data_IF_937749813517
#
_entry.id   IF_937749813517
#
_cell.length_a   1.000
_cell.length_b   1.000
_cell.length_c   1.000
_cell.angle_alpha   90.00
_cell.angle_beta   90.00
_cell.angle_gamma   90.00
#
_symmetry.space_group_name_H-M   'P 1'
#
loop_
_entity.id
_entity.type
_entity.pdbx_description
1 polymer ?
#
# COMPACT_ATOMS: atom_id res chain seq x y z
N UNK A 1 -3.07 60.19 33.58
CA UNK A 1 -4.48 59.15 33.63
C UNK A 1 -3.60 58.71 32.14
N UNK A 2 -2.25 58.58 31.31
CA UNK A 2 -1.88 58.14 30.04
C UNK A 2 -1.12 56.68 30.10
N UNK A 3 -0.52 56.42 30.91
CA UNK A 3 0.16 54.95 31.13
C UNK A 3 -0.29 53.76 31.24
N UNK A 4 -1.76 53.90 31.80
CA UNK A 4 -2.23 52.77 31.82
C UNK A 4 -3.13 51.92 30.65
N UNK A 5 -3.24 52.64 29.75
CA UNK A 5 -3.67 52.25 27.99
C UNK A 5 -3.16 51.20 27.43
N UNK A 6 -1.68 51.80 27.76
CA UNK A 6 -0.64 50.92 27.30
C UNK A 6 -0.28 49.63 27.36
N UNK A 7 -0.83 49.30 28.43
CA UNK A 7 -0.50 47.68 29.12
C UNK A 7 -1.64 46.82 28.72
N UNK A 8 -2.45 47.04 28.36
CA UNK A 8 -3.86 46.81 28.31
C UNK A 8 -3.61 46.06 26.68
N UNK A 9 -3.29 46.62 25.88
CA UNK A 9 -2.88 46.58 24.73
C UNK A 9 -1.74 45.13 23.88
N UNK A 10 -0.52 44.97 24.81
CA UNK A 10 -0.21 44.42 25.24
C UNK A 10 -0.09 42.30 25.98
N UNK A 11 -1.52 42.57 26.27
CA UNK A 11 -1.89 41.15 26.76
C UNK A 11 -2.62 40.67 25.82
N UNK A 12 -3.39 41.43 24.59
CA UNK A 12 -4.34 40.60 23.62
C UNK A 12 -3.42 39.66 22.66
N UNK A 13 -2.22 39.52 22.19
CA UNK A 13 -1.20 39.39 21.53
C UNK A 13 -0.87 37.84 22.11
N UNK A 14 -0.58 37.45 23.27
CA UNK A 14 -0.34 36.41 23.73
C UNK A 14 -1.52 35.07 23.98
N UNK A 15 -2.66 34.98 22.95
CA UNK A 15 -3.17 33.87 23.25
C UNK A 15 -2.79 33.55 21.22
N UNK A 16 -1.47 33.13 20.98
CA UNK A 16 -1.00 32.66 19.84
C UNK A 16 -1.30 30.90 20.77
N UNK A 17 -2.62 30.68 20.31
CA UNK A 17 -3.23 28.72 19.78
C UNK A 17 -1.99 28.08 19.33
N UNK A 18 -0.48 27.36 20.31
CA UNK A 18 0.07 26.67 19.86
C UNK A 18 -0.51 25.33 19.28
N UNK A 19 -0.43 26.22 17.66
CA UNK A 19 -0.71 24.78 16.96
C UNK A 19 0.41 23.57 16.84
N UNK A 20 0.11 22.77 17.83
CA UNK A 20 0.89 21.72 17.51
C UNK A 20 0.69 20.85 16.24
N UNK A 21 1.36 20.75 15.23
CA UNK A 21 1.15 19.97 14.20
C UNK A 21 0.74 18.14 14.57
N UNK A 22 -0.41 18.54 13.78
CA UNK A 22 -0.94 16.85 14.28
C UNK A 22 0.05 15.61 13.74
N UNK A 23 -0.22 14.59 14.47
CA UNK A 23 0.65 13.30 14.30
C UNK A 23 0.23 13.03 12.82
N UNK A 24 1.45 12.30 12.34
CA UNK A 24 1.05 11.56 10.99
C UNK A 24 -0.05 10.18 11.30
N UNK A 25 -0.99 9.79 10.48
CA UNK A 25 -1.66 8.75 11.09
C UNK A 25 -1.17 7.65 11.27
N UNK A 26 -0.06 7.12 10.50
CA UNK A 26 0.62 5.84 11.06
C UNK A 26 1.51 5.91 12.13
N UNK A 27 1.83 7.04 12.78
CA UNK A 27 2.63 7.04 13.74
C UNK A 27 2.70 6.13 14.85
N UNK A 28 3.92 5.47 14.80
CA UNK A 28 3.56 4.05 15.89
C UNK A 28 2.92 2.90 15.62
N UNK A 29 2.41 2.79 13.90
CA UNK A 29 2.32 1.33 13.39
C UNK A 29 3.44 1.13 12.47
N UNK A 30 3.46 0.19 12.76
CA UNK A 30 4.39 -0.71 11.94
C UNK A 30 3.69 -1.93 10.57
N UNK A 31 3.99 -1.85 9.67
CA UNK A 31 3.53 -2.59 8.16
C UNK A 31 4.14 -3.22 7.90
N UNK A 32 3.74 -4.49 7.48
CA UNK A 32 4.28 -5.96 6.89
C UNK A 32 3.95 -6.04 5.61
N UNK A 33 4.47 -5.43 4.50
CA UNK A 33 4.23 -5.71 3.05
C UNK A 33 4.75 -7.41 3.04
N UNK A 34 3.60 -8.14 2.10
CA UNK A 34 3.37 -9.72 1.11
C UNK A 34 4.11 -9.15 0.10
N UNK A 35 4.83 -10.18 -0.46
CA UNK A 35 4.65 -10.38 -2.42
C UNK A 35 5.16 -11.97 -2.44
N UNK A 36 5.58 -12.51 -3.92
CA UNK A 36 6.25 -13.42 -3.89
C UNK A 36 7.72 -13.29 -3.58
N UNK A 37 8.38 -14.49 -4.27
CA UNK A 37 9.67 -14.43 -4.72
C UNK A 37 10.29 -14.34 -6.03
N UNK A 38 9.19 -13.64 -6.89
CA UNK A 38 9.42 -12.73 -7.93
C UNK A 38 10.05 -11.14 -7.93
N UNK A 39 11.27 -11.10 -8.05
CA UNK A 39 11.33 -10.03 -7.54
C UNK A 39 11.04 -8.52 -8.84
N UNK A 40 10.72 -8.79 -9.54
CA UNK A 40 9.52 -7.87 -10.56
C UNK A 40 8.52 -7.30 -9.88
N UNK A 41 8.10 -8.11 -8.78
CA UNK A 41 7.15 -7.43 -7.77
C UNK A 41 7.47 -6.62 -6.89
N UNK A 42 8.98 -6.67 -6.28
CA UNK A 42 8.92 -5.52 -5.54
C UNK A 42 9.17 -4.20 -6.02
N UNK A 43 9.19 -3.83 -6.88
CA UNK A 43 8.98 -2.53 -7.67
C UNK A 43 7.66 -1.58 -7.36
N UNK A 44 6.40 -2.32 -7.28
CA UNK A 44 5.22 -1.65 -7.23
C UNK A 44 4.93 -2.11 -5.65
N UNK A 45 5.32 -3.06 -4.94
CA UNK A 45 5.04 -3.27 -3.12
C UNK A 45 6.08 -1.48 -2.94
N UNK A 46 7.15 -1.84 -2.80
CA UNK A 46 7.81 -0.62 -2.34
C UNK A 46 7.44 0.95 -2.75
N UNK A 47 6.91 1.12 -3.95
CA UNK A 47 5.95 2.57 -4.07
C UNK A 47 4.86 2.70 -3.16
N UNK A 48 4.11 1.00 -2.47
CA UNK A 48 2.93 1.54 -1.76
C UNK A 48 3.67 1.81 -0.21
N UNK A 49 4.68 1.02 0.00
CA UNK A 49 5.49 1.82 1.26
C UNK A 49 5.92 2.96 1.59
N UNK A 50 6.30 3.32 0.26
CA UNK A 50 7.21 4.74 0.31
C UNK A 50 6.07 5.73 0.70
N UNK A 51 4.71 5.47 -0.04
CA UNK A 51 3.65 6.57 0.32
C UNK A 51 2.79 6.33 2.00
N UNK A 52 2.93 4.79 2.36
CA UNK A 52 2.65 4.42 3.58
C UNK A 52 3.70 5.00 4.40
N UNK A 53 4.77 5.32 4.04
CA UNK A 53 5.69 5.67 5.45
C UNK A 53 5.63 7.41 5.13
N UNK A 54 5.36 8.23 4.29
CA UNK A 54 5.23 9.48 4.63
C UNK A 54 3.69 9.62 5.06
N UNK A 55 2.61 8.80 5.45
CA UNK A 55 1.18 8.88 6.29
C UNK A 55 2.33 8.86 7.56
N UNK A 56 3.32 7.92 7.58
CA UNK A 56 3.98 8.46 9.23
C UNK A 56 4.64 6.46 9.55
N UNK A 57 4.27 5.71 9.08
CA UNK A 57 3.96 4.52 9.03
C UNK A 57 5.37 3.54 8.92
N UNK A 58 6.17 2.93 9.27
CA UNK A 58 7.17 2.18 10.00
C UNK A 58 6.93 0.87 8.80
N UNK A 59 7.20 1.39 7.61
CA UNK A 59 7.05 0.24 6.73
C UNK A 59 8.52 -1.25 6.69
N UNK A 60 8.49 -2.16 7.60
CA UNK A 60 9.33 -3.13 7.26
C UNK A 60 9.56 -3.68 6.08
N UNK A 61 10.55 -4.46 5.86
CA UNK A 61 11.00 -4.98 3.91
C UNK A 61 10.01 -6.07 4.17
N UNK A 62 8.81 -6.18 2.73
CA UNK A 62 8.40 -7.18 2.00
C UNK A 62 9.00 -8.65 2.93
N UNK A 63 7.90 -9.04 2.71
CA UNK A 63 8.19 -10.91 3.51
C UNK A 63 8.08 -11.63 2.03
N UNK A 64 8.81 -11.91 1.58
CA UNK A 64 8.80 -13.21 0.35
C UNK A 64 7.86 -14.45 0.70
N UNK A 65 6.97 -14.83 0.17
CA UNK A 65 6.50 -16.15 0.43
C UNK A 65 5.45 -16.49 -0.74
N UNK A 66 4.80 -18.13 -1.09
CA UNK A 66 4.19 -18.80 -1.46
C UNK A 66 2.89 -17.40 -1.51
N UNK A 67 1.93 -17.57 -2.57
CA UNK A 67 0.93 -16.62 -2.38
C UNK A 67 -0.31 -17.13 -1.82
N UNK A 68 -0.71 -18.59 -2.03
CA UNK A 68 -1.71 -18.52 -0.42
C UNK A 68 -1.43 -18.57 1.02
N UNK A 69 0.29 -18.72 0.94
CA UNK A 69 0.51 -18.53 2.45
C UNK A 69 0.60 -16.89 2.68
N UNK A 70 0.73 -16.09 1.76
CA UNK A 70 0.55 -14.60 2.04
C UNK A 70 -0.96 -14.18 1.77
N UNK A 71 -1.77 -14.69 1.19
CA UNK A 71 -3.63 -14.76 1.30
C UNK A 71 -3.46 -14.87 2.97
N UNK A 72 -3.20 -15.73 3.26
CA UNK A 72 -3.63 -16.37 4.94
C UNK A 72 -3.14 -15.53 6.03
N UNK A 73 -1.87 -14.93 5.59
CA UNK A 73 -1.46 -13.88 6.60
C UNK A 73 -2.06 -12.66 6.45
N UNK A 74 -2.33 -12.42 5.55
CA UNK A 74 -3.58 -11.42 5.69
C UNK A 74 -4.55 -11.62 6.13
N UNK A 75 -5.45 -12.69 5.78
CA UNK A 75 -6.50 -13.09 6.47
C UNK A 75 -6.20 -12.98 8.39
N UNK A 76 -5.42 -13.48 8.31
CA UNK A 76 -4.75 -13.52 9.97
C UNK A 76 -4.70 -12.54 10.57
N UNK A 77 -3.77 -11.31 9.99
CA UNK A 77 -3.40 -10.12 10.35
C UNK A 77 -1.95 -9.66 10.32
N UNK A 78 -2.01 -11.25 10.49
CA UNK A 78 0.33 -11.64 10.50
C UNK A 78 0.59 -10.42 9.29
N UNK A 79 0.18 -10.48 8.23
CA UNK A 79 0.60 -9.15 7.45
C UNK A 79 -0.31 -8.26 7.01
N UNK A 80 0.32 -6.86 6.05
CA UNK A 80 -0.43 -5.55 6.38
C UNK A 80 -1.25 -5.70 4.39
N UNK A 81 -0.39 -5.75 3.96
CA UNK A 81 -0.96 -5.67 2.25
C UNK A 81 -0.36 -6.67 1.66
N UNK A 82 -1.03 -6.60 0.24
CA UNK A 82 -0.35 -6.85 -0.91
C UNK A 82 -0.70 -6.04 -2.00
N UNK A 83 0.43 -5.69 -3.17
CA UNK A 83 0.09 -4.93 -4.39
C UNK A 83 0.35 -5.81 -5.73
N UNK A 84 -0.07 -7.32 -5.15
CA UNK A 84 -0.33 -7.79 -6.72
C UNK A 84 -0.82 -9.04 -6.31
N UNK A 85 -1.94 -8.68 -5.81
CA UNK A 85 -3.18 -9.25 -5.89
C UNK A 85 -3.82 -9.39 -7.38
N UNK A 86 -4.01 -10.24 -8.07
CA UNK A 86 -4.52 -10.75 -9.55
C UNK A 86 -5.23 -11.08 -9.75
N UNK A 87 -6.04 -10.49 -10.71
CA UNK A 87 -7.72 -10.80 -11.45
C UNK A 87 -7.42 -11.16 -12.81
N UNK A 88 -7.76 -12.53 -13.32
CA UNK A 88 -8.41 -13.06 -12.27
C UNK A 88 -7.34 -14.50 -11.56
N UNK A 89 -6.42 -14.08 -12.23
CA UNK A 89 -5.42 -15.32 -11.47
C UNK A 89 -5.18 -15.53 -9.70
N UNK A 90 -5.62 -14.77 -9.01
CA UNK A 90 -5.48 -14.76 -7.70
C UNK A 90 -6.87 -14.93 -7.11
N UNK A 91 -8.11 -14.77 -7.99
CA UNK A 91 -9.33 -14.83 -7.41
C UNK A 91 -10.10 -15.62 -6.66
N UNK A 92 -9.69 -17.31 -6.94
CA UNK A 92 -9.98 -18.67 -5.94
C UNK A 92 -8.79 -18.67 -4.84
N UNK A 93 -7.65 -18.20 -4.61
CA UNK A 93 -6.98 -17.49 -3.83
C UNK A 93 -7.94 -16.75 -2.95
N UNK A 94 -8.08 -15.64 -3.32
CA UNK A 94 -8.82 -14.91 -2.53
C UNK A 94 -10.13 -15.13 -2.23
N UNK A 95 -11.26 -15.85 -2.43
CA UNK A 95 -12.42 -16.33 -2.10
C UNK A 95 -12.16 -17.56 -1.25
N UNK A 96 -10.92 -18.22 -1.17
CA UNK A 96 -11.09 -19.29 -0.52
C UNK A 96 -10.29 -18.98 1.02
N UNK A 97 -9.56 -17.98 0.85
CA UNK A 97 -8.82 -17.08 2.00
C UNK A 97 -10.29 -16.46 2.98
N UNK A 98 -11.13 -16.19 2.37
CA UNK A 98 -11.88 -15.14 3.09
C UNK A 98 -12.90 -14.06 2.11
N UNK A 99 -12.50 -13.99 1.11
CA UNK A 99 -12.72 -12.81 -0.35
C UNK A 99 -12.80 -11.58 0.86
N UNK A 100 -14.39 -10.94 0.37
CA UNK A 100 -14.25 -9.51 1.44
C UNK A 100 -14.89 -9.49 2.55
N UNK A 101 -15.13 -10.40 3.06
CA UNK A 101 -14.87 -10.90 4.71
C UNK A 101 -14.21 -10.89 5.31
N UNK A 102 -12.90 -10.78 4.69
CA UNK A 102 -11.64 -10.87 5.22
C UNK A 102 -10.50 -9.88 4.95
N UNK A 103 -10.68 -9.36 3.33
CA UNK A 103 -9.80 -8.54 2.69
C UNK A 103 -10.90 -7.34 2.28
N UNK A 104 -9.83 -6.13 3.09
CA UNK A 104 -10.28 -4.82 2.08
C UNK A 104 -9.60 -4.31 0.85
N UNK A 105 -10.53 -4.31 -0.45
CA UNK A 105 -9.57 -4.24 -1.77
C UNK A 105 -10.66 -3.45 -2.63
N UNK A 106 -9.92 -2.17 -2.98
CA UNK A 106 -10.79 -1.08 -3.94
C UNK A 106 -9.47 -0.38 -4.74
N UNK A 107 -10.16 0.04 -5.76
CA UNK A 107 -9.98 0.31 -7.13
C UNK A 107 -8.86 -0.64 -7.58
N UNK A 108 -8.27 0.15 -8.68
CA UNK A 108 -7.13 -1.35 -9.20
C UNK A 108 -6.13 -0.48 -9.57
N UNK A 109 -4.74 -0.90 -9.48
CA UNK A 109 -3.61 -0.32 -8.84
C UNK A 109 -2.73 -0.32 -10.01
N UNK A 110 -2.74 -1.33 -10.75
CA UNK A 110 -2.51 -2.24 -12.19
C UNK A 110 -3.26 -2.45 -13.23
N UNK A 111 -3.93 -1.21 -14.47
CA UNK A 111 -4.50 -1.94 -15.58
C UNK A 111 -4.17 -2.49 -16.80
N UNK A 112 -4.54 -2.94 -17.66
CA UNK A 112 -4.04 -3.45 -18.78
C UNK A 112 -2.79 -4.76 -18.70
N UNK A 113 -2.81 -5.20 -17.57
CA UNK A 113 -1.86 -6.45 -17.44
C UNK A 113 -2.44 -7.76 -18.85
N UNK A 114 -1.24 -8.29 -19.26
CA UNK A 114 -1.79 -9.50 -19.85
C UNK A 114 -1.04 -10.45 -19.67
N UNK A 115 -1.79 -11.91 -20.46
CA UNK A 115 -1.41 -13.33 -19.78
C UNK A 115 -1.80 -13.91 -21.57
N UNK A 116 -0.58 -14.92 -21.75
CA UNK A 116 -1.14 -15.47 -23.34
C UNK A 116 -0.32 -16.86 -23.50
N UNK A 117 -0.47 -17.82 -24.39
CA UNK A 117 0.43 -18.41 -24.88
C UNK A 117 1.68 -17.40 -26.34
N UNK A 118 2.76 -17.88 -26.23
CA UNK A 118 3.58 -17.96 -27.32
C UNK A 118 4.60 -18.67 -28.12
N UNK A 119 4.46 -18.49 -29.23
CA UNK A 119 5.57 -19.34 -29.59
C UNK A 119 6.54 -18.53 -30.32
N UNK A 120 7.92 -18.92 -30.81
CA UNK A 120 9.16 -18.38 -31.95
C UNK A 120 7.82 -17.55 -32.67
N UNK A 121 8.22 -16.19 -33.20
CA UNK A 121 8.16 -15.72 -34.32
C UNK A 121 8.29 -16.49 -35.72
N UNK A 122 9.55 -16.93 -35.94
CA UNK A 122 10.02 -17.84 -37.42
C UNK A 122 8.71 -18.87 -37.60
N UNK A 123 8.79 -19.79 -36.35
CA UNK A 123 8.02 -20.88 -36.84
C UNK A 123 6.02 -20.03 -36.85
N UNK A 124 6.15 -19.39 -36.01
CA UNK A 124 4.36 -18.71 -36.36
C UNK A 124 4.22 -18.29 -37.66
N UNK A 125 5.37 -17.63 -37.99
CA UNK A 125 5.46 -17.16 -39.84
C UNK A 125 5.26 -17.55 -40.56
N UNK A 126 6.43 -19.36 -40.72
CA UNK A 126 6.66 -19.90 -41.57
C UNK A 126 5.20 -20.97 -41.46
N UNK A 127 4.59 -21.07 -40.70
CA UNK A 127 3.72 -22.28 -40.54
C UNK A 127 2.08 -21.58 -40.16
N UNK A 128 2.07 -20.49 -40.49
CA UNK A 128 0.69 -19.45 -40.21
C UNK A 128 -0.02 -19.63 -38.84
N UNK A 129 0.75 -19.64 -37.69
CA UNK A 129 0.00 -20.10 -36.38
C UNK A 129 -0.31 -18.75 -35.82
N UNK A 130 -1.44 -17.99 -35.23
CA UNK A 130 -1.47 -17.39 -35.02
C UNK A 130 -2.82 -17.57 -33.75
#
# INVERSE_FOLDING_TARGET
MRHSVLFATAFATLISTQTFAADLPGKGITVNPVQSTITEETFQTLLVSRALEKLGYTVNKPSEVDYNVGYTSLASGDATFTAVNWTPLHDNMYEAAGGDKKFYREGVFVNGAAQGYLIDKKTADQYKIT
#
